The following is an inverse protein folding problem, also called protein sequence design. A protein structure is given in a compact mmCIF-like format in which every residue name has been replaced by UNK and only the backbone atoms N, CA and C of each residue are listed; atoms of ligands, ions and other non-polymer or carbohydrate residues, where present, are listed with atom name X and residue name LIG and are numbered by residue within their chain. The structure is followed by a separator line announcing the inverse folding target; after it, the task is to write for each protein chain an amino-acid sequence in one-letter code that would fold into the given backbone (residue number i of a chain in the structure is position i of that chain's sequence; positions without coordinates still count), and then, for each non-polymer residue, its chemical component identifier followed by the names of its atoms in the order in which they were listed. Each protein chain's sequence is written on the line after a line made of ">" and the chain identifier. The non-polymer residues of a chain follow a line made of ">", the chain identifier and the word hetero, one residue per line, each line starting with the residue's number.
data_IF_739310952321
#
_entry.id   IF_739310952321
#
_cell.length_a   1.000
_cell.length_b   1.000
_cell.length_c   1.000
_cell.angle_alpha   90.00
_cell.angle_beta   90.00
_cell.angle_gamma   90.00
#
_symmetry.space_group_name_H-M   'P 1'
#
loop_
_entity.id
_entity.type
_entity.pdbx_description
1 polymer ?
#
# COMPACT_ATOMS: atom_id res chain seq x y z
N UNK A 1 0.21 -18.31 5.65
CA UNK A 1 1.52 -19.08 5.51
C UNK A 1 2.79 -18.66 5.27
N UNK A 2 3.05 -18.66 3.55
CA UNK A 2 4.26 -18.32 2.96
C UNK A 2 4.63 -16.49 3.98
N UNK A 3 4.11 -15.80 4.04
CA UNK A 3 4.25 -14.53 4.49
C UNK A 3 4.49 -14.74 6.13
N UNK A 4 4.53 -15.37 6.79
CA UNK A 4 4.57 -15.63 8.33
C UNK A 4 6.07 -16.54 8.53
N UNK A 5 6.26 -17.58 7.31
CA UNK A 5 7.10 -18.38 7.27
C UNK A 5 8.35 -17.59 7.09
N UNK A 6 8.42 -17.01 5.74
CA UNK A 6 9.38 -15.65 5.82
C UNK A 6 9.29 -14.58 6.42
N UNK A 7 9.44 -14.47 7.29
CA UNK A 7 8.97 -12.98 8.24
C UNK A 7 9.98 -12.76 8.65
N UNK A 8 10.17 -11.41 8.14
CA UNK A 8 11.70 -10.59 8.82
C UNK A 8 11.00 -9.39 9.95
N UNK A 9 11.99 -9.18 11.12
CA UNK A 9 11.64 -7.95 11.99
C UNK A 9 11.19 -6.81 11.25
N UNK A 10 10.06 -5.79 11.47
CA UNK A 10 9.34 -4.64 11.22
C UNK A 10 8.60 -4.44 12.14
N UNK A 11 8.88 -4.33 13.31
CA UNK A 11 8.06 -3.53 14.56
C UNK A 11 6.66 -4.10 14.30
N UNK A 12 5.51 -3.46 14.49
CA UNK A 12 3.96 -4.07 14.75
C UNK A 12 3.89 -4.11 13.28
N UNK A 13 4.52 -4.14 12.05
CA UNK A 13 3.80 -4.45 10.70
C UNK A 13 4.60 -6.19 10.38
N UNK A 14 3.74 -6.91 9.70
CA UNK A 14 4.29 -7.81 8.81
C UNK A 14 5.34 -7.75 7.59
N UNK A 15 6.25 -8.00 7.87
CA UNK A 15 7.46 -7.56 6.62
C UNK A 15 8.15 -9.49 6.15
N UNK A 16 7.99 -9.34 5.37
CA UNK A 16 8.76 -10.52 4.38
C UNK A 16 9.94 -10.39 3.87
N UNK A 17 11.17 -11.60 3.88
CA UNK A 17 12.05 -11.74 3.02
C UNK A 17 12.01 -11.90 1.49
N UNK A 18 11.92 -11.24 1.06
CA UNK A 18 10.74 -11.30 -0.13
C UNK A 18 11.56 -11.90 -1.36
N UNK A 19 12.63 -12.73 -1.35
CA UNK A 19 13.36 -13.83 -2.33
C UNK A 19 12.54 -15.21 -1.77
N UNK A 20 12.95 -15.24 -0.42
CA UNK A 20 12.18 -16.30 0.26
C UNK A 20 10.83 -16.25 0.41
N UNK A 21 9.86 -15.29 0.00
CA UNK A 21 8.62 -15.20 0.37
C UNK A 21 8.13 -15.85 -1.42
N UNK A 22 8.62 -14.99 -2.21
CA UNK A 22 8.29 -15.65 -3.37
C UNK A 22 8.73 -16.63 -4.46
N UNK A 23 10.13 -17.34 -4.21
CA UNK A 23 10.55 -18.60 -4.14
C UNK A 23 9.34 -19.16 -3.42
N UNK A 24 9.29 -19.60 -2.46
CA UNK A 24 7.96 -20.53 -1.47
C UNK A 24 6.51 -19.82 -2.69
N UNK A 25 6.25 -19.27 -2.93
CA UNK A 25 4.67 -19.09 -3.41
C UNK A 25 5.25 -20.05 -4.98
N UNK A 26 6.16 -19.63 -5.79
CA UNK A 26 6.48 -20.10 -7.12
C UNK A 26 6.65 -21.68 -7.13
N UNK A 27 7.03 -22.47 -5.76
CA UNK A 27 7.32 -23.90 -6.08
C UNK A 27 6.36 -24.56 -5.52
N UNK A 28 5.46 -23.73 -4.65
CA UNK A 28 3.99 -24.37 -4.66
C UNK A 28 3.12 -24.30 -5.27
N UNK A 29 3.14 -22.99 -6.62
CA UNK A 29 2.12 -23.28 -7.69
C UNK A 29 2.74 -24.32 -8.70
N UNK A 30 4.29 -24.50 -8.79
CA UNK A 30 4.62 -25.15 -9.73
C UNK A 30 4.58 -26.88 -9.17
N UNK A 31 4.56 -27.26 -7.89
CA UNK A 31 4.26 -28.36 -7.72
C UNK A 31 2.83 -28.89 -7.41
N UNK A 32 1.55 -27.96 -8.15
CA UNK A 32 0.53 -28.24 -8.16
C UNK A 32 0.04 -28.97 -9.25
N UNK A 33 -0.69 -30.57 -8.83
CA UNK A 33 -0.84 -30.83 -9.91
C UNK A 33 -1.98 -30.79 -10.95
N UNK A 34 -2.91 -29.58 -10.42
CA UNK A 34 -3.91 -28.89 -11.35
C UNK A 34 -3.64 -27.36 -11.81
N UNK A 35 -2.35 -27.17 -11.37
CA UNK A 35 -1.71 -25.80 -12.04
C UNK A 35 -0.93 -26.23 -13.22
N UNK A 36 -0.88 -25.51 -14.24
CA UNK A 36 0.25 -25.45 -15.21
C UNK A 36 0.73 -23.99 -15.72
N UNK A 37 2.29 -24.16 -15.26
CA UNK A 37 2.24 -22.67 -15.75
C UNK A 37 3.20 -21.85 -17.10
N UNK A 38 2.59 -21.40 -17.92
CA UNK A 38 2.80 -21.21 -19.29
C UNK A 38 3.57 -19.40 -18.93
N UNK A 39 4.85 -19.66 -19.47
CA UNK A 39 5.64 -18.41 -19.46
C UNK A 39 5.60 -17.52 -20.81
N UNK A 40 4.51 -17.11 -21.01
CA UNK A 40 4.26 -15.75 -22.26
C UNK A 40 3.63 -15.15 -21.47
N UNK A 41 3.80 -13.75 -22.82
CA UNK A 41 3.27 -12.49 -22.45
C UNK A 41 1.76 -12.50 -23.72
N UNK A 42 0.87 -12.48 -23.04
CA UNK A 42 -0.68 -11.96 -23.36
C UNK A 42 -0.35 -10.39 -23.77
N UNK A 43 -0.66 -10.83 -25.08
CA UNK A 43 -0.67 -9.01 -25.76
C UNK A 43 -1.93 -8.93 -26.12
N UNK A 44 -3.23 -9.53 -25.78
CA UNK A 44 -4.83 -9.23 -25.70
C UNK A 44 -5.11 -9.79 -24.84
N UNK A 45 -6.88 -9.48 -24.88
CA UNK A 45 -7.67 -9.89 -24.02
C UNK A 45 -7.61 -11.64 -23.97
N UNK A 46 -7.79 -12.78 -23.32
CA UNK A 46 -8.64 -13.72 -23.05
C UNK A 46 -9.30 -14.51 -23.99
N UNK A 47 -8.81 -15.10 -25.30
CA UNK A 47 -9.39 -15.85 -26.46
C UNK A 47 -11.02 -16.09 -25.78
N UNK A 48 -11.70 -16.18 -26.76
CA UNK A 48 -13.47 -16.26 -26.80
C UNK A 48 -13.85 -17.55 -26.52
N UNK A 49 -13.39 -18.53 -26.75
CA UNK A 49 -12.86 -19.87 -26.25
C UNK A 49 -12.93 -20.40 -25.06
N UNK A 50 -12.17 -19.72 -24.27
CA UNK A 50 -12.06 -20.04 -22.61
C UNK A 50 -13.07 -19.63 -21.92
N UNK A 51 -13.33 -20.70 -21.23
CA UNK A 51 -14.42 -21.10 -20.40
C UNK A 51 -14.66 -19.48 -19.56
N UNK A 52 -13.51 -19.15 -18.62
CA UNK A 52 -13.37 -18.69 -17.40
C UNK A 52 -11.95 -17.86 -17.40
N UNK A 53 -11.78 -16.65 -17.35
CA UNK A 53 -10.62 -16.02 -17.37
C UNK A 53 -10.39 -14.97 -16.39
N UNK A 54 -9.01 -14.72 -15.58
CA UNK A 54 -8.92 -13.80 -14.76
C UNK A 54 -7.70 -13.03 -15.15
N UNK A 55 -8.06 -11.30 -15.42
CA UNK A 55 -7.12 -10.73 -15.57
C UNK A 55 -5.89 -9.99 -14.57
N UNK A 56 -5.02 -10.52 -14.11
CA UNK A 56 -4.36 -10.27 -12.57
C UNK A 56 -2.94 -10.19 -12.91
N UNK A 57 -2.74 -8.88 -14.25
CA UNK A 57 -1.57 -8.22 -14.23
C UNK A 57 -0.76 -7.26 -13.49
N UNK A 58 -1.52 -6.85 -12.72
CA UNK A 58 -0.82 -5.66 -11.43
C UNK A 58 -0.40 -4.57 -12.32
N UNK A 59 0.64 -3.37 -11.72
CA UNK A 59 0.25 -1.83 -11.70
C UNK A 59 0.72 -2.15 -13.73
N UNK A 60 1.53 -2.76 -13.84
CA UNK A 60 2.81 -2.40 -14.67
C UNK A 60 1.92 -3.53 -16.40
N UNK A 61 0.95 -3.26 -16.10
CA UNK A 61 -0.11 -4.59 -17.22
C UNK A 61 0.52 -4.27 -18.81
N UNK A 62 0.90 -5.19 -19.58
CA UNK A 62 1.64 -4.85 -20.91
C UNK A 62 1.07 -4.22 -21.64
N UNK A 63 1.80 -2.78 -22.85
CA UNK A 63 1.46 -2.38 -23.53
C UNK A 63 -0.07 -2.84 -24.88
N UNK A 64 0.34 -4.04 -24.89
CA UNK A 64 -0.50 -4.45 -26.22
C UNK A 64 -1.95 -5.09 -25.52
N UNK A 65 -1.94 -5.17 -23.98
CA UNK A 65 -3.01 -6.37 -23.00
C UNK A 65 -3.85 -4.61 -22.52
N UNK A 66 -3.04 -3.90 -22.14
CA UNK A 66 -3.98 -2.76 -22.00
C UNK A 66 -4.67 -1.71 -22.73
N UNK A 67 -3.99 -1.75 -24.12
CA UNK A 67 -4.82 -1.45 -25.49
C UNK A 67 -5.95 -2.26 -25.86
N UNK A 68 -5.66 -3.27 -25.74
CA UNK A 68 -6.76 -4.57 -25.83
C UNK A 68 -8.04 -3.95 -25.16
N UNK A 69 -7.50 -4.58 -23.50
CA UNK A 69 -8.48 -3.59 -22.64
C UNK A 69 -9.26 -2.31 -23.00
N UNK A 70 -8.74 -1.40 -23.25
CA UNK A 70 -9.40 0.05 -23.60
C UNK A 70 -10.22 -0.16 -24.75
N UNK A 71 -9.59 -0.45 -25.73
CA UNK A 71 -10.41 -0.76 -26.92
C UNK A 71 -11.95 -1.34 -26.82
N UNK A 72 -11.94 -2.44 -26.15
CA UNK A 72 -12.84 -3.55 -25.17
C UNK A 72 -14.27 -2.56 -24.63
N UNK A 73 -13.30 -2.16 -23.89
CA UNK A 73 -13.75 -1.49 -22.95
C UNK A 73 -14.90 0.10 -22.98
N UNK A 74 -14.12 0.81 -23.84
CA UNK A 74 -14.39 2.29 -24.67
C UNK A 74 -14.04 3.16 -23.17
N UNK A 75 -13.57 3.30 -22.32
CA UNK A 75 -13.41 3.48 -21.30
C UNK A 75 -12.02 4.42 -21.47
N UNK A 76 -11.60 5.51 -21.07
CA UNK A 76 -10.68 6.14 -20.94
C UNK A 76 -9.86 5.96 -19.62
N UNK A 77 -8.60 4.93 -19.79
CA UNK A 77 -7.64 4.26 -18.77
C UNK A 77 -7.65 5.25 -17.50
N UNK A 78 -7.88 4.84 -16.26
CA UNK A 78 -7.69 5.64 -15.18
C UNK A 78 -5.96 5.47 -14.99
N UNK A 79 -4.95 5.79 -15.37
CA UNK A 79 -3.69 5.82 -14.42
C UNK A 79 -3.85 6.82 -13.57
N UNK A 80 -3.07 5.84 -12.33
CA UNK A 80 -2.57 6.53 -11.11
C UNK A 80 -1.13 6.72 -11.11
N UNK A 81 -0.34 7.02 -10.06
CA UNK A 81 1.04 7.62 -9.73
C UNK A 81 1.27 7.55 -8.57
N UNK A 82 2.32 6.15 -8.73
CA UNK A 82 2.81 5.36 -7.19
C UNK A 82 4.12 6.25 -7.18
N UNK A 83 4.70 6.67 -6.00
CA UNK A 83 6.36 6.87 -5.54
C UNK A 83 7.04 6.42 -4.50
N UNK A 84 7.88 6.01 -5.24
CA UNK A 84 8.79 4.68 -4.35
C UNK A 84 10.23 5.49 -3.46
N UNK A 85 9.97 4.60 -2.37
CA UNK A 85 11.28 5.33 -1.38
C UNK A 85 12.61 4.82 -1.29
N UNK A 86 13.52 5.90 -1.23
CA UNK A 86 14.74 5.61 -1.94
C UNK A 86 15.35 4.00 -0.39
N UNK A 87 16.38 3.39 -0.96
CA UNK A 87 17.16 2.24 -0.41
C UNK A 87 18.52 3.08 0.01
N UNK A 88 19.30 2.90 1.54
CA UNK A 88 20.57 3.04 1.71
C UNK A 88 21.14 1.57 2.15
N UNK A 89 22.52 1.56 1.86
CA UNK A 89 23.25 0.45 2.57
C UNK A 89 23.55 1.14 4.07
N UNK A 90 23.28 -0.06 4.97
CA UNK A 90 23.33 -0.22 6.33
C UNK A 90 24.95 0.07 6.94
N UNK A 91 26.01 -0.47 5.84
CA UNK A 91 27.26 0.23 6.61
C UNK A 91 27.72 1.93 6.13
N UNK A 92 26.79 2.57 5.55
CA UNK A 92 27.24 3.98 5.34
C UNK A 92 26.34 4.83 6.41
N UNK A 93 25.33 3.75 7.16
CA UNK A 93 24.20 4.66 8.12
C UNK A 93 25.34 5.08 9.18
N UNK A 94 25.50 6.43 9.75
CA UNK A 94 26.41 6.45 11.09
C UNK A 94 25.43 6.15 12.54
N UNK A 95 25.85 4.93 13.00
CA UNK A 95 24.87 4.51 14.44
C UNK A 95 25.76 5.38 15.39
N UNK A 96 26.79 6.25 15.74
CA UNK A 96 27.02 6.81 16.38
C UNK A 96 26.25 8.27 16.47
N UNK A 97 25.13 8.77 15.47
CA UNK A 97 24.13 9.31 15.81
C UNK A 97 22.75 8.65 15.62
N UNK A 98 22.32 7.63 14.89
CA UNK A 98 21.50 7.06 14.95
C UNK A 98 21.01 5.75 16.22
N UNK A 99 19.95 5.38 15.87
CA UNK A 99 19.83 4.08 17.11
C UNK A 99 18.57 3.25 16.47
N UNK A 100 18.83 2.15 16.96
CA UNK A 100 17.59 0.73 16.48
C UNK A 100 16.65 1.27 17.89
N UNK A 101 15.26 1.34 17.65
CA UNK A 101 13.94 1.32 18.55
C UNK A 101 13.34 1.33 17.32
N UNK A 102 12.04 0.57 17.61
CA UNK A 102 10.56 -0.13 17.63
C UNK A 102 9.83 1.14 18.02
N UNK A 103 8.81 1.91 17.85
CA UNK A 103 7.87 3.18 19.02
C UNK A 103 7.78 2.22 19.60
N UNK A 104 7.41 2.89 20.71
CA UNK A 104 6.85 2.19 22.41
C UNK A 104 7.56 1.08 22.61
N UNK A 105 8.54 0.66 22.31
CA UNK A 105 9.67 -0.74 22.39
C UNK A 105 8.54 -1.80 22.05
N UNK A 106 7.49 -1.60 21.11
CA UNK A 106 6.69 -2.15 20.73
C UNK A 106 7.37 -3.71 19.91
N UNK A 107 7.45 -4.86 20.39
CA UNK A 107 7.75 -6.12 20.10
C UNK A 107 6.41 -6.53 19.17
N UNK A 108 6.64 -6.74 17.57
CA UNK A 108 5.69 -6.90 16.76
C UNK A 108 6.24 -8.32 16.26
N UNK A 109 6.04 -8.75 15.32
CA UNK A 109 6.36 -10.29 15.03
C UNK A 109 7.20 -10.65 14.44
N UNK A 110 7.96 -11.35 14.69
CA UNK A 110 9.64 -11.56 13.97
C UNK A 110 10.33 -10.39 14.39
N UNK A 111 9.94 -9.44 14.92
CA UNK A 111 10.72 -8.44 16.06
C UNK A 111 11.29 -8.04 17.39
N UNK A 112 12.46 -7.67 17.58
CA UNK A 112 12.90 -7.51 18.80
C UNK A 112 12.60 -6.24 19.50
N UNK A 113 11.74 -5.34 18.56
CA UNK A 113 11.40 -4.02 19.37
C UNK A 113 12.56 -2.95 18.82
N UNK A 114 13.45 -3.12 17.96
CA UNK A 114 14.58 -2.55 17.36
C UNK A 114 14.82 -2.59 15.95
N UNK A 115 13.61 -2.99 15.20
CA UNK A 115 13.44 -3.11 13.78
C UNK A 115 13.53 -1.82 13.09
N UNK A 116 13.70 -0.75 13.30
CA UNK A 116 13.92 0.67 12.83
C UNK A 116 14.99 1.03 13.29
N UNK A 117 15.93 2.00 12.58
CA UNK A 117 16.92 2.87 12.56
C UNK A 117 16.42 4.10 12.77
N UNK A 118 16.24 4.78 13.99
CA UNK A 118 16.01 6.11 14.19
C UNK A 118 16.75 7.47 13.91
N UNK A 119 16.65 8.12 13.39
CA UNK A 119 17.80 9.24 12.39
C UNK A 119 16.81 10.47 13.58
N UNK A 120 17.59 10.88 14.43
CA UNK A 120 17.23 12.19 14.77
C UNK A 120 17.49 13.43 14.27
N UNK A 121 16.23 15.03 14.19
CA UNK A 121 16.60 15.91 13.56
C UNK A 121 16.14 16.56 14.74
N UNK A 122 16.69 18.14 14.78
CA UNK A 122 16.52 19.15 15.36
C UNK A 122 15.44 20.01 14.87
N UNK A 123 14.72 21.17 15.23
CA UNK A 123 14.08 21.99 14.29
C UNK A 123 14.63 22.36 13.61
N UNK A 124 15.43 23.21 13.56
CA UNK A 124 16.13 24.07 12.51
C UNK A 124 16.78 23.43 11.44
N UNK A 125 17.39 22.03 11.78
CA UNK A 125 17.40 20.29 10.59
C UNK A 125 16.45 20.19 9.81
N UNK A 126 15.06 20.39 10.70
CA UNK A 126 13.79 19.96 10.54
C UNK A 126 13.00 21.22 9.26
N UNK A 127 12.91 22.27 9.57
CA UNK A 127 13.03 23.35 9.15
C UNK A 127 13.70 23.71 7.65
N UNK A 128 15.12 23.61 7.91
CA UNK A 128 15.47 23.54 6.54
C UNK A 128 15.51 22.08 5.57
N UNK A 129 15.53 21.36 5.51
CA UNK A 129 14.73 19.98 5.01
C UNK A 129 13.99 19.95 4.35
N UNK A 130 12.89 20.78 5.48
CA UNK A 130 11.32 20.86 4.62
C UNK A 130 11.77 22.31 3.75
N UNK A 131 12.15 22.69 3.83
CA UNK A 131 12.55 24.21 3.10
C UNK A 131 13.13 23.51 1.58
N UNK A 132 13.88 22.40 1.60
CA UNK A 132 15.06 21.98 0.71
C UNK A 132 13.91 21.05 0.14
N UNK A 133 13.15 20.30 0.50
CA UNK A 133 11.89 19.98 0.03
C UNK A 133 11.28 20.55 -0.87
N UNK A 134 10.91 21.27 -0.30
CA UNK A 134 9.67 22.23 -1.06
C UNK A 134 10.57 22.67 -2.33
N UNK A 135 11.86 23.12 -2.33
CA UNK A 135 12.64 24.34 -3.27
C UNK A 135 13.33 22.83 -4.61
N UNK A 136 12.94 21.78 -3.95
CA UNK A 136 13.88 20.61 -4.97
C UNK A 136 13.48 20.42 -6.37
N UNK A 137 14.44 20.08 -7.70
CA UNK A 137 14.06 19.98 -8.91
C UNK A 137 13.56 18.42 -8.85
N UNK A 138 12.66 18.36 -9.30
CA UNK A 138 11.55 17.01 -9.57
C UNK A 138 11.99 17.27 -11.30
N UNK A 139 11.72 15.22 -12.11
CA UNK A 139 11.99 15.23 -12.84
C UNK A 139 10.63 15.88 -13.41
N UNK A 140 10.97 16.62 -14.77
CA UNK A 140 9.49 17.42 -15.76
C UNK A 140 9.02 15.74 -15.91
N UNK A 141 7.33 15.99 -15.57
CA UNK A 141 7.09 14.78 -16.64
C UNK A 141 6.77 14.97 -17.87
N UNK A 142 6.90 13.63 -18.80
CA UNK A 142 6.61 13.18 -20.08
C UNK A 142 5.37 14.07 -20.33
N UNK A 143 5.21 14.49 -21.36
CA UNK A 143 4.17 15.30 -22.15
C UNK A 143 2.80 14.56 -21.46
N UNK A 144 2.40 13.09 -21.56
CA UNK A 144 1.73 12.81 -21.52
C UNK A 144 1.78 12.18 -19.92
N UNK A 145 2.27 12.57 -19.13
CA UNK A 145 2.10 12.84 -17.06
C UNK A 145 1.26 13.06 -16.77
N UNK A 146 0.79 15.03 -17.49
CA UNK A 146 0.18 15.83 -16.66
C UNK A 146 -1.19 16.14 -17.95
N UNK A 147 -2.17 15.74 -17.67
CA UNK A 147 -3.16 16.65 -18.81
C UNK A 147 -2.99 18.11 -18.94
N UNK A 148 -2.47 18.73 -18.66
CA UNK A 148 -2.21 20.72 -18.39
C UNK A 148 -0.57 21.22 -18.63
N UNK A 149 0.34 20.31 -18.47
CA UNK A 149 1.71 21.04 -18.87
C UNK A 149 2.63 21.77 -17.51
N UNK A 150 1.58 21.98 -16.31
CA UNK A 150 2.20 22.79 -14.87
C UNK A 150 3.56 22.52 -14.89
N UNK A 151 4.14 23.73 -14.36
CA UNK A 151 5.82 24.03 -14.27
C UNK A 151 5.63 24.24 -12.69
N UNK A 152 5.07 24.31 -12.03
CA UNK A 152 5.34 24.23 -10.67
C UNK A 152 4.26 23.30 -9.85
N UNK A 153 5.08 22.82 -8.36
CA UNK A 153 4.56 22.04 -7.47
C UNK A 153 2.81 22.22 -6.84
N UNK A 154 1.86 23.27 -6.65
CA UNK A 154 1.08 24.08 -6.91
C UNK A 154 0.06 23.30 -8.38
N UNK A 155 0.34 23.43 -9.03
CA UNK A 155 -0.42 23.43 -10.64
C UNK A 155 -0.51 21.68 -10.71
N UNK A 156 1.16 21.13 -10.31
CA UNK A 156 0.95 19.52 -10.21
C UNK A 156 0.21 18.54 -9.53
N UNK A 157 -0.17 19.76 -8.27
CA UNK A 157 -0.80 18.64 -7.35
C UNK A 157 -2.55 19.12 -7.72
N UNK A 158 -2.71 20.08 -8.45
CA UNK A 158 -4.43 20.13 -8.97
C UNK A 158 -4.77 18.63 -9.82
N UNK A 159 -3.47 18.78 -11.06
CA UNK A 159 -3.73 17.97 -11.83
C UNK A 159 -3.44 16.52 -12.09
N UNK A 160 -2.77 16.15 -10.61
CA UNK A 160 -2.20 14.59 -10.97
C UNK A 160 -3.42 14.08 -9.69
N UNK A 161 -3.66 13.18 -9.74
CA UNK A 161 -4.85 12.13 -8.48
C UNK A 161 -3.44 11.24 -8.06
N UNK A 162 -2.64 12.27 -7.19
CA UNK A 162 -1.85 11.04 -6.47
C UNK A 162 -2.55 10.29 -5.09
N UNK A 163 -2.15 8.86 -5.05
CA UNK A 163 -2.92 8.34 -4.08
C UNK A 163 -2.12 8.90 -2.41
N UNK A 164 -3.39 8.88 -2.33
CA UNK A 164 -2.88 9.42 -0.65
C UNK A 164 -2.32 8.96 0.51
N UNK A 165 -1.88 7.52 0.43
CA UNK A 165 -1.38 6.99 1.70
C UNK A 165 -0.04 6.40 0.47
N UNK A 166 0.57 7.22 -0.56
CA UNK A 166 1.70 6.91 -1.53
C UNK A 166 2.13 8.21 -1.83
N UNK A 167 1.80 9.54 -0.91
CA UNK A 167 2.26 10.64 -1.40
C UNK A 167 3.85 11.07 -2.02
N UNK A 168 4.02 11.56 -2.37
CA UNK A 168 5.67 11.96 -2.60
C UNK A 168 6.06 13.12 -1.06
N UNK A 169 6.84 12.89 -0.63
CA UNK A 169 7.30 13.91 0.72
C UNK A 169 7.16 15.25 0.28
N UNK A 170 8.02 15.65 -1.20
CA UNK A 170 7.93 17.18 -1.61
C UNK A 170 6.50 17.48 -1.63
N UNK A 171 5.22 17.05 -2.06
CA UNK A 171 3.79 17.59 -1.69
C UNK A 171 3.62 17.41 -0.49
N UNK A 172 3.82 16.36 0.33
CA UNK A 172 3.13 16.76 1.97
C UNK A 172 3.83 17.68 2.65
N UNK A 173 5.35 17.93 1.96
CA UNK A 173 5.90 19.14 2.52
C UNK A 173 5.27 20.64 2.11
N UNK A 174 4.96 20.52 1.08
CA UNK A 174 3.96 21.83 0.46
C UNK A 174 2.61 21.87 0.84
N UNK A 175 2.17 20.87 1.49
CA UNK A 175 0.83 20.91 2.42
C UNK A 175 0.89 21.90 4.08
N UNK A 176 2.64 22.15 4.60
CA UNK A 176 2.21 22.99 5.49
C UNK A 176 3.53 21.97 5.94
N UNK A 177 4.16 23.03 7.00
CA UNK A 177 5.41 23.13 8.12
C UNK A 177 5.18 21.38 8.63
N UNK A 178 4.24 21.68 9.47
CA UNK A 178 4.01 20.63 10.49
C UNK A 178 3.56 19.13 9.49
N UNK A 179 3.29 19.03 8.46
CA UNK A 179 2.86 17.76 8.39
C UNK A 179 3.10 16.62 8.24
N UNK A 180 4.91 16.29 8.05
CA UNK A 180 5.95 15.89 7.66
C UNK A 180 5.90 15.10 9.09
N UNK A 181 5.63 15.66 10.51
CA UNK A 181 5.95 15.58 11.92
C UNK A 181 4.63 14.91 12.57
N UNK A 182 3.86 15.33 12.09
CA UNK A 182 2.33 14.53 12.00
C UNK A 182 2.09 13.31 10.82
N UNK A 183 2.91 13.23 10.14
CA UNK A 183 3.01 11.85 9.46
C UNK A 183 4.12 11.18 8.93
N UNK A 184 5.13 10.93 8.21
CA UNK A 184 6.12 10.35 8.37
C UNK A 184 7.64 10.72 8.70
N UNK A 185 7.67 11.55 9.57
CA UNK A 185 8.79 12.47 10.63
C UNK A 185 8.30 11.98 11.80
N UNK A 186 6.98 11.75 12.42
CA UNK A 186 6.68 11.65 13.42
C UNK A 186 7.74 11.34 14.31
N UNK A 187 8.39 11.91 15.82
CA UNK A 187 8.98 11.60 16.54
C UNK A 187 8.33 10.59 18.17
N UNK A 188 7.39 10.68 17.77
CA UNK A 188 6.35 9.69 19.28
C UNK A 188 6.68 8.58 19.62
N UNK A 189 6.86 8.33 20.67
CA UNK A 189 6.73 6.73 21.06
C UNK A 189 8.85 6.19 20.98
N UNK A 190 9.16 7.54 20.71
CA UNK A 190 10.70 6.63 20.70
C UNK A 190 11.30 7.58 21.90
N UNK A 191 12.40 6.90 21.98
CA UNK A 191 13.84 7.67 23.42
C UNK A 191 14.96 7.55 22.36
N UNK A 192 15.94 8.96 22.40
CA UNK A 192 17.18 9.06 22.20
C UNK A 192 18.36 8.79 23.06
N UNK A 193 18.81 7.73 23.07
CA UNK A 193 19.58 7.09 24.08
C UNK A 193 21.06 7.83 23.58
N UNK A 194 21.00 8.21 23.19
CA UNK A 194 22.68 9.42 22.46
C UNK A 194 22.58 10.97 23.48
N UNK A 195 21.04 11.32 23.47
CA UNK A 195 20.58 12.40 24.24
C UNK A 195 19.86 12.18 25.61
N UNK A 196 19.98 13.33 26.90
CA UNK A 196 19.59 12.93 27.94
C UNK A 196 18.10 12.58 27.51
N UNK A 197 17.24 12.12 28.71
CA UNK A 197 15.95 11.33 28.69
C UNK A 197 15.04 12.50 28.22
N UNK A 198 15.14 13.51 28.88
CA UNK A 198 14.24 14.88 28.36
C UNK A 198 14.25 15.40 27.27
N UNK A 199 15.09 15.38 26.07
CA UNK A 199 15.57 16.05 25.06
C UNK A 199 14.92 14.93 23.67
N UNK A 200 13.68 15.45 23.74
CA UNK A 200 12.69 14.82 22.50
C UNK A 200 13.23 15.02 21.33
N UNK A 201 13.74 14.30 20.33
CA UNK A 201 13.67 14.63 18.85
C UNK A 201 12.62 15.60 18.42
N UNK A 202 12.95 16.70 17.46
CA UNK A 202 11.23 17.26 16.87
C UNK A 202 10.89 16.91 15.67
N UNK A 203 11.93 16.48 15.09
CA UNK A 203 11.07 14.91 13.82
C UNK A 203 12.33 14.27 13.69
N UNK A 204 12.26 12.88 13.20
CA UNK A 204 12.58 11.23 13.17
C UNK A 204 11.80 10.82 11.84
N UNK A 205 13.98 10.52 11.00
CA UNK A 205 13.31 9.70 9.55
C UNK A 205 13.79 8.32 10.56
N UNK A 206 12.71 7.64 10.18
CA UNK A 206 13.11 6.08 10.29
C UNK A 206 13.41 5.39 8.89
N UNK A 207 14.50 4.24 8.91
CA UNK A 207 14.54 3.41 8.43
C UNK A 207 14.42 2.22 8.53
N UNK A 208 14.07 1.12 8.08
CA UNK A 208 13.72 -0.51 8.08
C UNK A 208 14.36 -1.39 7.07
N UNK A 209 14.47 -2.49 7.87
CA UNK A 209 15.23 -3.51 7.15
C UNK A 209 14.55 -3.94 5.85
N UNK A 210 15.48 -3.52 4.53
CA UNK A 210 14.75 -4.16 3.03
C UNK A 210 15.16 -5.77 3.05
N UNK A 211 16.04 -6.46 3.36
CA UNK A 211 16.38 -7.67 3.11
C UNK A 211 17.31 -8.21 4.00
N UNK A 212 16.94 -9.57 4.18
CA UNK A 212 17.51 -10.92 5.14
C UNK A 212 17.97 -10.49 6.06
N UNK A 213 19.82 -10.13 4.69
CA UNK A 213 20.64 -10.44 5.30
C UNK A 213 20.92 -8.71 5.68
N UNK A 214 19.79 -7.72 6.53
CA UNK A 214 20.53 -6.61 7.20
C UNK A 214 21.33 -5.79 6.51
N UNK A 215 21.50 -5.68 5.09
CA UNK A 215 22.58 -4.92 4.63
C UNK A 215 21.80 -3.64 3.65
N UNK A 216 20.33 -3.65 3.21
CA UNK A 216 19.88 -2.82 3.20
C UNK A 216 18.76 -1.86 3.81
N UNK A 217 18.56 -0.80 3.85
CA UNK A 217 17.60 -0.35 4.69
C UNK A 217 16.57 0.83 3.80
N UNK A 218 15.35 0.28 3.72
CA UNK A 218 14.41 1.66 3.12
C UNK A 218 14.19 2.99 3.93
N UNK A 219 13.79 4.00 3.51
CA UNK A 219 13.73 4.98 4.07
C UNK A 219 12.40 5.39 4.24
N UNK A 220 11.63 5.13 5.42
CA UNK A 220 9.88 4.60 5.35
C UNK A 220 9.16 6.36 5.42
N UNK A 221 8.80 6.15 4.40
CA UNK A 221 7.55 7.47 4.07
C UNK A 221 7.99 8.48 3.07
N UNK A 222 9.36 8.45 2.44
CA UNK A 222 10.02 8.99 1.70
C UNK A 222 9.77 8.50 0.13
N UNK A 223 8.78 8.40 0.24
CA UNK A 223 7.90 8.42 -1.37
C UNK A 223 8.63 9.79 -2.35
N UNK A 224 9.25 9.49 -3.27
CA UNK A 224 9.86 11.18 -3.85
C UNK A 224 9.59 11.03 -5.55
N UNK A 225 9.57 11.91 -6.44
CA UNK A 225 9.68 12.35 -7.48
C UNK A 225 10.94 13.71 -7.61
N UNK A 226 11.74 14.00 -6.55
CA UNK A 226 12.75 14.60 -6.63
C UNK A 226 13.62 14.18 -8.05
N UNK A 227 14.23 14.81 -8.90
CA UNK A 227 15.83 14.34 -9.16
C UNK A 227 16.51 13.55 -8.55
N UNK A 228 17.57 12.73 -9.05
CA UNK A 228 18.23 12.02 -8.51
C UNK A 228 19.52 12.55 -7.46
N UNK A 229 19.72 13.65 -8.65
CA UNK A 229 20.74 14.76 -7.81
C UNK A 229 20.29 15.15 -6.86
N UNK A 230 19.19 15.78 -6.64
CA UNK A 230 18.51 16.19 -5.21
C UNK A 230 17.74 15.34 -4.42
N UNK A 231 17.59 14.34 -4.56
CA UNK A 231 17.27 13.26 -3.82
C UNK A 231 18.48 12.67 -2.99
N UNK A 232 20.01 12.49 -3.55
CA UNK A 232 20.80 12.72 -2.90
C UNK A 232 21.42 13.65 -2.07
N UNK A 233 21.07 15.14 -3.01
CA UNK A 233 21.53 16.36 -1.85
C UNK A 233 20.96 16.34 -0.59
N UNK A 234 19.83 16.00 -0.41
CA UNK A 234 18.94 16.82 0.28
C UNK A 234 18.98 15.23 1.20
N UNK A 235 18.82 14.01 1.43
CA UNK A 235 18.46 13.45 1.90
C UNK A 235 19.66 13.20 2.31
N UNK A 236 20.84 13.46 2.22
CA UNK A 236 22.56 13.11 2.99
C UNK A 236 22.10 14.82 3.82
N UNK A 237 21.41 15.49 3.96
CA UNK A 237 21.28 16.30 5.12
C UNK A 237 20.35 15.89 5.85
N UNK A 238 20.20 14.19 6.55
CA UNK A 238 19.77 13.92 7.55
C UNK A 238 20.59 13.24 8.36
N UNK A 239 20.72 13.82 9.59
CA UNK A 239 21.42 13.75 10.33
C UNK A 239 21.73 12.02 10.68
N UNK A 240 23.17 11.42 10.39
CA UNK A 240 23.41 9.76 10.84
C UNK A 240 23.02 9.37 8.81
N UNK A 241 23.00 10.17 7.96
CA UNK A 241 22.92 9.99 6.26
C UNK A 241 23.49 10.16 5.86
N UNK A 242 24.96 11.26 6.05
CA UNK A 242 25.73 12.27 5.30
C UNK A 242 26.85 11.44 4.59
N UNK A 243 27.02 10.37 4.97
CA UNK A 243 28.15 9.77 3.78
C UNK A 243 26.85 8.25 3.39
N UNK A 244 25.69 8.62 3.31
CA UNK A 244 24.88 8.08 2.47
C UNK A 244 25.00 7.04 1.17
N UNK A 245 25.09 5.71 1.57
CA UNK A 245 25.06 5.10 -0.31
C UNK A 245 23.71 4.72 -0.72
N UNK A 246 22.99 5.03 -1.47
CA UNK A 246 22.07 4.79 -2.15
C UNK A 246 22.01 3.31 -2.92
N UNK A 247 21.36 2.58 -2.54
CA UNK A 247 21.54 0.97 -3.43
C UNK A 247 20.32 0.93 -4.20
N UNK A 248 19.22 2.41 -4.06
CA UNK A 248 18.54 2.67 -5.08
C UNK A 248 17.49 4.00 -4.67
N UNK A 249 17.13 4.94 -5.18
CA UNK A 249 16.51 5.96 -5.35
C UNK A 249 15.44 5.94 -5.87
N UNK A 250 14.27 7.10 -5.28
CA UNK A 250 13.05 7.06 -4.95
C UNK A 250 12.56 7.73 -6.43
N UNK A 251 11.51 7.42 -7.25
CA UNK A 251 10.38 7.73 -8.55
C UNK A 251 9.16 7.28 -8.43
N UNK A 252 8.52 8.18 -9.83
CA UNK A 252 7.37 7.88 -9.66
C UNK A 252 6.97 6.60 -11.06
N UNK A 253 5.86 5.70 -10.75
CA UNK A 253 5.62 4.89 -11.31
C UNK A 253 4.54 4.96 -12.14
N UNK A 254 3.91 5.05 -12.81
CA UNK A 254 2.48 4.83 -13.36
C UNK A 254 2.22 3.87 -13.04
N UNK A 255 0.85 3.46 -12.75
CA UNK A 255 0.13 2.29 -11.85
C UNK A 255 -1.33 2.12 -12.76
N UNK A 256 -1.44 1.43 -14.17
CA UNK A 256 -2.39 0.90 -14.60
C UNK A 256 -3.61 0.24 -13.92
N UNK A 257 -4.82 0.58 -14.09
CA UNK A 257 -6.11 0.46 -12.92
C UNK A 257 -7.23 0.47 -14.12
N UNK A 258 -8.35 -0.40 -13.68
CA UNK A 258 -9.85 0.04 -14.62
C UNK A 258 -10.60 0.93 -13.53
N UNK A 259 -11.55 1.25 -14.50
CA UNK A 259 -12.93 1.89 -13.75
C UNK A 259 -13.68 0.67 -13.12
N UNK A 260 -13.37 0.04 -12.05
CA UNK A 260 -14.29 -1.38 -12.01
C UNK A 260 -15.53 -1.00 -11.72
N UNK A 261 -15.94 0.12 -10.81
CA UNK A 261 -17.58 0.03 -10.99
C UNK A 261 -18.19 0.66 -11.90
N UNK A 262 -17.34 1.23 -13.06
CA UNK A 262 -18.64 1.16 -13.98
C UNK A 262 -18.22 -0.14 -15.09
N UNK A 263 -16.70 -1.02 -15.01
CA UNK A 263 -16.58 -2.19 -15.83
C UNK A 263 -17.03 -3.25 -15.18
N UNK A 264 -17.18 -3.32 -13.78
CA UNK A 264 -17.60 -4.39 -13.22
C UNK A 264 -18.49 -4.80 -12.67
N UNK A 265 -18.94 -5.88 -12.51
CA UNK A 265 -20.14 -6.62 -12.23
C UNK A 265 -19.58 -7.08 -10.12
N UNK A 266 -20.35 -7.40 -9.14
CA UNK A 266 -20.30 -7.40 -8.09
C UNK A 266 -19.46 -8.90 -7.73
N UNK A 267 -19.53 -9.81 -8.97
CA UNK A 267 -17.77 -10.56 -8.74
C UNK A 267 -17.35 -10.81 -9.39
N UNK A 268 -16.23 -9.16 -9.86
CA UNK A 268 -15.49 -8.85 -10.58
C UNK A 268 -15.21 -9.18 -12.36
N UNK A 269 -16.39 -9.63 -12.83
CA UNK A 269 -16.89 -9.91 -14.04
C UNK A 269 -17.21 -8.40 -15.04
N UNK A 270 -16.42 -8.41 -15.86
CA UNK A 270 -16.82 -7.47 -16.98
C UNK A 270 -18.38 -7.64 -17.71
N UNK A 271 -18.87 -6.52 -17.30
CA UNK A 271 -20.37 -6.89 -17.73
C UNK A 271 -20.86 -7.08 -18.90
N UNK A 272 -19.89 -6.57 -19.89
CA UNK A 272 -20.79 -7.13 -20.86
C UNK A 272 -19.67 -8.51 -22.06
N UNK A 273 -18.77 -8.59 -21.04
CA UNK A 273 -18.33 -10.08 -20.82
C UNK A 273 -17.75 -11.16 -20.06
N UNK A 274 -19.00 -11.65 -19.51
CA UNK A 274 -18.76 -12.45 -18.33
C UNK A 274 -17.41 -13.23 -17.63
N UNK A 275 -17.54 -14.03 -19.13
CA UNK A 275 -16.31 -15.01 -18.49
C UNK A 275 -14.88 -13.95 -18.45
N UNK A 276 -14.69 -13.11 -18.39
CA UNK A 276 -13.56 -12.69 -18.03
C UNK A 276 -14.15 -12.01 -16.59
N UNK A 277 -12.72 -12.08 -15.33
CA UNK A 277 -12.91 -11.09 -14.22
C UNK A 277 -11.44 -10.28 -14.11
N UNK A 278 -11.78 -9.85 -13.32
CA UNK A 278 -9.78 -8.78 -13.31
C UNK A 278 -9.88 -8.95 -11.86
N UNK A 279 -8.42 -9.47 -11.45
CA UNK A 279 -8.29 -9.46 -9.84
C UNK A 279 -6.93 -8.79 -9.45
N UNK A 280 -6.39 -8.34 -8.04
CA UNK A 280 -5.11 -7.69 -8.04
C UNK A 280 -5.14 -6.64 -7.98
N UNK A 281 -4.15 -5.44 -8.10
CA UNK A 281 -4.11 -4.11 -8.37
C UNK A 281 -4.93 -3.43 -9.47
N UNK A 282 -5.09 -3.93 -10.59
CA UNK A 282 -5.61 -3.71 -12.39
C UNK A 282 -6.97 -3.59 -11.73
N UNK A 283 -7.80 -4.01 -10.32
CA UNK A 283 -9.20 -3.62 -9.81
C UNK A 283 -9.47 -2.10 -9.19
N UNK A 284 -8.17 -1.76 -9.30
CA UNK A 284 -8.60 -0.31 -7.71
C UNK A 284 -8.14 -1.18 -6.66
N UNK A 285 -7.64 -2.02 -6.13
CA UNK A 285 -6.95 -2.14 -4.73
C UNK A 285 -5.51 -2.01 -4.90
N UNK A 286 -5.32 -1.61 -3.53
CA UNK A 286 -3.76 -1.04 -3.70
C UNK A 286 -3.72 -2.07 -2.15
N UNK A 287 -2.51 -2.57 -2.42
CA UNK A 287 -1.60 -3.34 -1.29
C UNK A 287 -1.02 -4.18 -1.39
N UNK A 288 -0.35 -4.96 -1.18
CA UNK A 288 -0.07 -6.76 -1.68
C UNK A 288 -1.00 -7.72 -0.84
N UNK A 289 -1.79 -7.38 -0.02
CA UNK A 289 -2.94 -8.01 1.02
C UNK A 289 -4.33 -8.07 0.30
N UNK A 290 -4.45 -6.68 -0.13
CA UNK A 290 -5.09 -6.09 -1.04
C UNK A 290 -5.60 -7.16 -2.47
N UNK A 291 -4.23 -6.77 -2.94
CA UNK A 291 -4.32 -7.72 -4.13
C UNK A 291 -4.54 -9.43 -4.20
N UNK A 292 -3.90 -9.65 -3.12
CA UNK A 292 -3.84 -11.05 -2.69
C UNK A 292 -5.54 -11.83 -2.20
N UNK A 293 -6.10 -10.69 -1.25
CA UNK A 293 -7.59 -11.02 -1.05
C UNK A 293 -8.76 -10.94 -2.57
N UNK A 294 -8.27 -9.81 -3.09
CA UNK A 294 -9.18 -9.88 -4.42
C UNK A 294 -8.92 -11.45 -5.41
N UNK A 295 -7.70 -11.80 -5.59
CA UNK A 295 -7.61 -12.83 -5.96
C UNK A 295 -7.68 -13.86 -5.26
N UNK A 296 -8.26 -14.39 -4.19
CA UNK A 296 -8.60 -15.09 -3.77
C UNK A 296 -9.86 -15.35 -3.98
N UNK A 297 -10.64 -14.07 -3.59
CA UNK A 297 -11.94 -13.92 -3.85
C UNK A 297 -12.62 -14.05 -5.44
N UNK A 298 -11.88 -13.64 -6.50
CA UNK A 298 -11.96 -13.80 -7.77
C UNK A 298 -11.48 -15.36 -7.95
N UNK A 299 -10.85 -16.07 -7.74
CA UNK A 299 -10.70 -17.15 -8.06
C UNK A 299 -11.69 -18.76 -7.46
N UNK A 300 -11.96 -17.94 -5.96
CA UNK A 300 -13.22 -18.28 -5.52
C UNK A 300 -14.38 -18.71 -6.41
N UNK A 301 -14.61 -17.12 -6.55
CA UNK A 301 -15.95 -16.70 -7.67
C UNK A 301 -16.11 -17.73 -9.07
N UNK A 302 -14.72 -17.49 -9.81
CA UNK A 302 -14.77 -18.33 -10.87
C UNK A 302 -15.11 -20.12 -10.34
N UNK A 303 -14.52 -20.49 -9.16
CA UNK A 303 -14.67 -21.75 -9.18
C UNK A 303 -16.08 -22.15 -8.89
N UNK A 304 -16.44 -21.25 -8.26
CA UNK A 304 -18.29 -21.53 -7.72
C UNK A 304 -18.86 -21.70 -9.06
N UNK A 305 -19.06 -20.61 -9.97
CA UNK A 305 -19.24 -20.60 -11.22
C UNK A 305 -19.35 -22.22 -11.82
N UNK A 306 -18.05 -22.41 -12.38
CA UNK A 306 -17.69 -23.34 -12.88
C UNK A 306 -18.54 -24.97 -12.31
N UNK A 307 -18.70 -24.81 -11.05
CA UNK A 307 -19.41 -25.43 -10.28
C UNK A 307 -20.97 -25.56 -10.30
N UNK A 308 -21.43 -24.54 -10.59
CA UNK A 308 -22.78 -23.99 -10.66
C UNK A 308 -23.18 -23.84 -9.44
N UNK A 309 -22.22 -23.34 -8.30
CA UNK A 309 -22.80 -23.24 -6.74
C UNK A 309 -22.72 -21.74 -6.28
N UNK A 310 -23.94 -21.29 -6.05
CA UNK A 310 -23.67 -19.61 -6.03
C UNK A 310 -22.87 -19.60 -4.97
N UNK A 311 -22.21 -18.32 -4.73
CA UNK A 311 -21.04 -18.05 -4.17
C UNK A 311 -21.45 -16.42 -3.62
N UNK A 312 -21.27 -16.63 -2.42
CA UNK A 312 -22.12 -15.68 -1.32
C UNK A 312 -20.80 -14.46 -0.85
N UNK A 313 -20.77 -13.54 -1.35
CA UNK A 313 -19.76 -12.26 -1.03
C UNK A 313 -19.90 -12.31 0.42
N UNK A 314 -18.38 -11.78 1.37
CA UNK A 314 -17.90 -11.82 2.21
C UNK A 314 -18.77 -10.67 2.57
N UNK A 315 -19.44 -10.49 3.91
CA UNK A 315 -20.13 -9.74 4.33
C UNK A 315 -19.00 -8.00 4.37
N UNK A 316 -20.26 -6.98 3.88
CA UNK A 316 -19.32 -5.41 3.77
C UNK A 316 -18.82 -4.96 5.39
N UNK A 317 -18.63 -5.63 6.44
CA UNK A 317 -18.34 -5.32 7.54
C UNK A 317 -16.88 -5.62 7.97
N UNK A 318 -16.31 -6.92 6.79
CA UNK A 318 -15.35 -7.80 6.84
C UNK A 318 -14.39 -6.67 6.17
N UNK A 319 -13.01 -6.40 6.00
CA UNK A 319 -11.96 -6.35 5.05
C UNK A 319 -12.48 -6.57 3.73
N UNK A 320 -12.36 -8.01 3.57
CA UNK A 320 -12.78 -8.52 2.47
C UNK A 320 -14.31 -8.19 1.44
N UNK A 321 -15.20 -8.10 1.94
CA UNK A 321 -16.18 -7.20 1.67
C UNK A 321 -16.38 -5.68 1.84
N UNK A 322 -15.48 -5.05 2.40
CA UNK A 322 -15.34 -3.71 2.30
C UNK A 322 -14.51 -3.27 0.88
N UNK A 323 -13.65 -3.94 0.56
CA UNK A 323 -12.35 -3.89 0.04
C UNK A 323 -13.28 -4.22 -1.91
N UNK A 324 -13.93 -5.02 -1.73
CA UNK A 324 -15.01 -5.74 -2.85
C UNK A 324 -16.24 -4.66 -3.22
N UNK A 325 -16.72 -4.39 -2.02
CA UNK A 325 -17.79 -3.08 -1.65
C UNK A 325 -16.97 -1.71 -2.65
N UNK A 326 -16.06 -1.30 -2.13
CA UNK A 326 -15.14 -0.45 -3.01
C UNK A 326 -15.22 -0.68 -4.61
N UNK A 327 -14.72 -1.68 -5.06
CA UNK A 327 -14.47 -1.67 -5.89
C UNK A 327 -15.45 -2.11 -7.21
N UNK A 328 -16.55 -2.69 -6.38
CA UNK A 328 -17.79 -2.80 -7.56
C UNK A 328 -18.72 -2.01 -7.12
N UNK A 329 -19.07 -1.10 -6.31
CA UNK A 329 -20.57 0.17 -6.66
C UNK A 329 -20.41 1.08 -5.35
N UNK A 330 -19.47 0.66 -3.96
CA UNK A 330 -19.75 1.80 -3.08
C UNK A 330 -18.41 2.95 -3.23
N UNK A 331 -17.74 2.85 -4.61
CA UNK A 331 -17.34 4.41 -4.82
C UNK A 331 -18.25 4.73 -6.21
N UNK A 332 -18.26 6.10 -6.42
CA UNK A 332 -18.73 6.93 -7.43
C UNK A 332 -18.20 6.76 -8.51
N UNK A 333 -18.08 6.51 -9.61
CA UNK A 333 -17.19 5.90 -10.84
C UNK A 333 -16.75 6.94 -11.48
N UNK A 334 -17.10 8.36 -11.69
CA UNK A 334 -16.52 9.49 -11.38
C UNK A 334 -15.26 9.92 -11.30
N UNK A 335 -15.29 9.51 -9.57
CA UNK A 335 -14.06 9.93 -8.62
C UNK A 335 -13.15 8.56 -8.45
N UNK A 336 -13.69 7.68 -8.96
CA UNK A 336 -13.09 6.10 -8.55
C UNK A 336 -11.47 6.47 -8.58
N UNK A 337 -11.30 5.92 -7.50
CA UNK A 337 -9.50 5.63 -6.88
C UNK A 337 -9.02 4.62 -6.32
N UNK A 338 -7.72 4.01 -6.75
CA UNK A 338 -7.65 3.12 -6.30
C UNK A 338 -7.25 3.18 -4.56
N UNK A 339 -7.54 2.08 -3.63
CA UNK A 339 -7.59 2.26 -2.31
C UNK A 339 -7.00 0.97 -1.66
N UNK A 340 -6.38 1.12 -0.32
CA UNK A 340 -6.11 -0.06 0.55
C UNK A 340 -7.33 -0.24 1.58
N UNK A 341 -7.00 -1.07 2.07
CA UNK A 341 -8.32 -1.05 3.28
C UNK A 341 -7.68 0.09 4.80
N UNK A 342 -8.65 0.36 4.81
CA UNK A 342 -8.85 1.66 5.75
C UNK A 342 -10.57 1.57 6.75
N UNK A 343 -10.63 1.93 7.98
CA UNK A 343 -11.84 2.09 8.81
C UNK A 343 -13.01 2.74 7.65
N UNK A 344 -12.53 3.63 6.84
CA UNK A 344 -13.32 4.46 6.45
C UNK A 344 -14.47 3.70 5.10
N UNK A 345 -13.97 2.32 4.65
CA UNK A 345 -14.54 1.85 3.93
C UNK A 345 -15.49 1.21 4.62
N UNK A 346 -15.65 0.83 6.26
CA UNK A 346 -16.35 0.05 6.53
C UNK A 346 -17.79 0.56 7.12
N UNK A 347 -18.78 -0.11 7.36
CA UNK A 347 -20.20 0.63 7.32
C UNK A 347 -20.01 0.67 9.45
N UNK A 348 -20.41 1.69 9.86
CA UNK A 348 -20.37 2.09 11.29
C UNK A 348 -21.02 1.28 11.85
N UNK A 349 -19.92 0.97 13.38
CA UNK A 349 -20.79 0.04 14.35
C UNK A 349 -21.85 0.94 14.68
N UNK A 350 -23.06 -0.13 14.53
CA UNK A 350 -24.58 0.21 15.14
C UNK A 350 -24.80 0.93 16.57
N UNK A 351 -23.68 0.13 17.68
CA UNK A 351 -23.68 1.19 19.15
C UNK A 351 -22.29 1.75 19.48
N UNK A 352 -22.16 3.59 18.24
CA UNK A 352 -21.01 3.54 18.80
C UNK A 352 -20.73 4.48 19.99
N UNK A 353 -21.13 3.85 21.46
CA UNK A 353 -20.87 4.07 22.58
C UNK A 353 -20.76 3.21 24.00
N UNK A 354 -20.21 3.25 24.82
CA UNK A 354 -20.08 2.31 25.70
C UNK A 354 -21.05 2.60 26.67
N UNK A 355 -21.20 2.45 27.63
CA UNK A 355 -21.18 2.28 28.89
C UNK A 355 -20.05 1.93 30.13
N UNK A 356 -19.94 3.52 30.50
CA UNK A 356 -19.10 3.76 31.93
C UNK A 356 -19.07 2.92 33.03
N UNK A 357 -18.37 2.22 33.61
CA UNK A 357 -18.58 2.35 35.04
C UNK A 357 -19.85 3.10 36.15
N UNK A 358 -19.57 4.37 35.65
CA UNK A 358 -20.75 5.44 36.12
C UNK A 358 -21.89 5.44 35.46
N UNK A 359 -22.00 4.61 34.96
CA UNK A 359 -23.82 4.85 34.22
C UNK A 359 -23.40 5.69 32.80
N UNK A 360 -22.75 6.30 32.59
CA UNK A 360 -22.61 7.62 31.25
C UNK A 360 -22.43 6.26 30.17
N UNK A 361 -22.98 7.40 29.13
CA UNK A 361 -22.41 6.43 27.69
C UNK A 361 -21.36 7.73 27.35
N UNK A 362 -20.17 6.50 26.86
CA UNK A 362 -19.12 7.32 26.14
C UNK A 362 -19.33 7.13 24.99
N UNK A 363 -19.17 8.18 24.02
CA UNK A 363 -18.92 7.70 22.04
C UNK A 363 -17.42 7.14 21.80
N UNK A 364 -17.26 6.06 21.30
CA UNK A 364 -16.50 5.54 20.78
C UNK A 364 -15.64 6.23 20.03
N UNK A 365 -14.39 6.45 20.43
CA UNK A 365 -13.44 7.03 19.64
C UNK A 365 -12.01 6.72 19.72
N UNK A 366 -10.83 6.93 18.63
CA UNK A 366 -9.70 5.94 18.62
C UNK A 366 -9.59 4.65 18.37
N UNK A 367 -8.90 4.35 19.69
CA UNK A 367 -8.33 2.77 19.65
C UNK A 367 -10.09 2.00 19.77
N UNK A 368 -10.58 2.77 20.96
CA UNK A 368 -11.77 1.47 21.19
C UNK A 368 -13.16 1.92 19.77
N UNK A 369 -12.78 2.66 19.16
CA UNK A 369 -13.49 2.46 17.59
C UNK A 369 -13.58 1.80 17.11
N UNK A 370 -11.73 1.56 16.48
CA UNK A 370 -10.96 0.64 16.05
C UNK A 370 -11.11 -0.94 16.31
N UNK A 371 -11.33 -1.12 17.78
CA UNK A 371 -11.37 -2.65 18.56
C UNK A 371 -12.87 -2.30 18.16
N UNK A 372 -13.68 -1.87 18.19
CA UNK A 372 -15.42 -2.48 17.14
C UNK A 372 -15.44 -2.59 16.55
N UNK A 373 -14.92 -2.02 15.29
CA UNK A 373 -14.75 -2.17 13.84
C UNK A 373 -14.25 -3.77 13.79
N UNK A 374 -12.87 -3.89 14.53
CA UNK A 374 -12.26 -5.23 13.78
C UNK A 374 -12.90 -6.54 14.38
N UNK A 375 -13.37 -6.64 15.77
CA UNK A 375 -14.38 -7.22 17.19
C UNK A 375 -14.96 -7.68 15.76
N UNK A 376 -16.39 -7.00 15.57
CA UNK A 376 -17.47 -7.55 14.55
C UNK A 376 -16.72 -7.82 12.93
N UNK A 377 -15.40 -7.58 12.30
CA UNK A 377 -15.42 -7.68 11.05
C UNK A 377 -14.97 -9.30 11.63
N UNK A 378 -14.29 -9.49 12.45
CA UNK A 378 -13.33 -11.14 12.66
C UNK A 378 -15.25 -11.69 12.73
N UNK A 379 -15.73 -11.79 13.52
CA UNK A 379 -17.36 -12.35 13.84
C UNK A 379 -18.12 -12.51 12.51
N UNK A 380 -18.38 -12.06 11.82
CA UNK A 380 -18.60 -11.98 10.96
C UNK A 380 -18.32 -12.44 9.50
N UNK A 381 -16.76 -12.46 9.82
CA UNK A 381 -15.62 -13.44 8.61
C UNK A 381 -15.73 -14.58 9.35
N UNK A 382 -15.46 -15.15 10.13
CA UNK A 382 -15.82 -16.60 11.20
C UNK A 382 -17.38 -16.90 10.85
N UNK A 383 -18.32 -16.48 11.12
CA UNK A 383 -19.52 -16.50 10.37
C UNK A 383 -19.82 -17.14 8.97
N UNK A 384 -19.49 -15.79 8.49
CA UNK A 384 -19.10 -16.20 7.09
C UNK A 384 -18.51 -17.67 6.49
N UNK A 385 -17.13 -17.81 6.65
CA UNK A 385 -16.08 -19.53 6.39
C UNK A 385 -16.83 -20.79 7.25
N UNK A 386 -17.34 -20.41 7.94
CA UNK A 386 -18.29 -21.54 8.83
C UNK A 386 -19.98 -21.87 7.91
N UNK A 387 -19.87 -20.94 7.49
CA UNK A 387 -21.55 -21.04 6.27
C UNK A 387 -21.12 -21.48 5.12
N UNK A 388 -19.79 -21.46 4.53
CA UNK A 388 -19.20 -21.30 3.01
C UNK A 388 -18.87 -23.27 3.47
N UNK A 389 -18.30 -23.41 4.89
CA UNK A 389 -18.03 -24.70 4.74
C UNK A 389 -19.10 -26.01 5.10
N UNK A 390 -19.79 -25.32 5.75
CA UNK A 390 -21.50 -26.40 5.66
C UNK A 390 -22.10 -26.41 4.15
N UNK A 391 -22.04 -25.33 2.90
CA UNK A 391 -22.19 -25.51 1.48
C UNK A 391 -21.56 -26.49 0.77
N UNK A 392 -20.01 -26.31 0.76
CA UNK A 392 -19.24 -27.23 0.32
C UNK A 392 -18.86 -28.48 0.80
#
# INVERSE_FOLDING_TARGET
>A
ESGDAHQVPAGSALAVDRDGFSAAVTARLEAHPLVSIVREEMSGLPPAEWDQAIIATGPLTAPDLAEAIRAATGAESLAFFDAIAPIVHFDTVDMDTCWFQSRYDKVGPGGTGKDYINCPMTKDQYETFVCELINAEYGLFKEWELPSGAQTLAEAEIDTPYFDGCMPIEIMAARGPETLRFGPMKPVGLTNPHKGENEQPYAIVQLRQDNALGTLYNIVGFQTKMKWGEQTRIFKTIPGLENAQFARLGGLHRNTFINSPKLLDAQLRLKFRPQIRFAGQITGCEGYVESASVGLMSGRMAASELLGIPFEAPPITTAHGALLGHITGGAKSETFQPMNINFGLFPVPENPFITMPNGKRKKLKGKDRKKAYTTRALEDLENWMNNDRKAA
#
